data_IF_186209613341
#
_entry.id   IF_186209613341
#
_cell.length_a   1.000
_cell.length_b   1.000
_cell.length_c   1.000
_cell.angle_alpha   90.00
_cell.angle_beta   90.00
_cell.angle_gamma   90.00
#
_symmetry.space_group_name_H-M   'P 1'
#
loop_
_entity.id
_entity.type
_entity.pdbx_description
1 polymer ?
#
# COMPACT_ATOMS: atom_id res chain seq x y z
N UNK A 1 -0.49 -19.08 3.33
CA UNK A 1 0.63 -18.53 2.31
C UNK A 1 0.85 -17.07 2.69
N UNK A 2 1.79 -16.43 3.32
CA UNK A 2 1.66 -14.97 3.34
C UNK A 2 1.98 -14.70 2.03
N UNK A 3 1.71 -13.32 1.74
CA UNK A 3 1.78 -12.72 0.41
C UNK A 3 1.89 -11.13 0.47
N UNK A 4 2.63 -10.68 -0.16
CA UNK A 4 3.10 -9.04 0.03
C UNK A 4 2.39 -8.48 -1.24
N UNK A 5 1.86 -7.39 -1.16
CA UNK A 5 1.12 -6.42 -1.79
C UNK A 5 1.70 -5.24 -1.72
N UNK A 6 2.39 -5.23 -3.44
CA UNK A 6 2.90 -3.61 -3.96
C UNK A 6 2.12 -2.69 -4.29
N UNK A 7 1.99 -1.67 -3.58
CA UNK A 7 1.04 -0.56 -4.04
C UNK A 7 1.83 0.56 -4.55
N UNK A 8 1.93 0.74 -5.89
CA UNK A 8 3.18 1.98 -6.23
C UNK A 8 2.16 3.22 -6.89
N UNK A 9 2.05 4.62 -6.45
CA UNK A 9 1.38 5.79 -6.55
C UNK A 9 2.36 6.58 -6.86
N UNK A 10 2.12 8.02 -7.96
CA UNK A 10 2.72 8.79 -7.68
C UNK A 10 2.20 10.22 -7.59
N UNK A 11 2.64 10.98 -6.42
CA UNK A 11 1.97 12.26 -5.96
C UNK A 11 2.34 13.59 -6.78
N UNK A 12 1.47 14.38 -6.90
CA UNK A 12 1.67 15.73 -7.48
C UNK A 12 2.71 16.17 -6.51
N UNK A 13 3.40 16.99 -7.08
CA UNK A 13 4.37 17.77 -6.57
C UNK A 13 3.63 19.13 -5.50
N UNK A 14 4.26 19.00 -4.23
CA UNK A 14 3.61 19.99 -2.80
C UNK A 14 2.49 19.33 -2.23
N UNK A 15 2.40 18.30 -2.80
CA UNK A 15 1.00 17.67 -2.02
C UNK A 15 1.59 16.51 -1.08
N UNK A 16 2.80 17.01 0.01
CA UNK A 16 3.34 15.42 0.78
C UNK A 16 2.88 15.84 1.99
N UNK A 17 2.76 16.99 2.26
CA UNK A 17 1.70 17.26 3.44
C UNK A 17 0.58 16.56 4.01
N UNK A 18 -0.18 16.80 3.14
CA UNK A 18 -1.65 16.11 3.00
C UNK A 18 -1.38 14.65 2.61
N UNK A 19 -0.94 14.39 1.93
CA UNK A 19 -0.97 12.75 1.94
C UNK A 19 -0.27 12.56 2.72
N UNK A 20 0.88 12.75 3.64
CA UNK A 20 1.54 12.11 4.43
C UNK A 20 0.19 12.18 5.67
N UNK A 21 -0.20 12.70 5.96
CA UNK A 21 -2.09 12.70 6.61
C UNK A 21 -2.76 11.74 6.59
N UNK A 22 -3.42 11.83 5.26
CA UNK A 22 -4.15 10.63 4.52
C UNK A 22 -3.32 9.51 5.07
N UNK A 23 -2.36 9.05 4.32
CA UNK A 23 -1.59 7.68 4.51
C UNK A 23 -1.44 7.56 5.65
N UNK A 24 -1.34 8.02 6.75
CA UNK A 24 -1.44 7.75 8.47
C UNK A 24 -2.84 7.23 8.79
N UNK A 25 -3.64 7.93 8.39
CA UNK A 25 -4.48 7.32 8.67
C UNK A 25 -5.52 5.79 8.31
N UNK A 26 -5.19 5.99 6.36
CA UNK A 26 -4.90 4.89 5.86
C UNK A 26 -3.89 3.49 6.58
N UNK A 27 -3.05 3.56 7.05
CA UNK A 27 -2.37 2.88 7.48
C UNK A 27 -3.10 2.20 9.05
N UNK A 28 -3.43 2.98 9.62
CA UNK A 28 -3.85 2.60 10.75
C UNK A 28 -5.30 1.81 10.62
N UNK A 29 -5.96 2.20 9.49
CA UNK A 29 -7.34 1.39 9.41
C UNK A 29 -7.02 0.32 8.85
N UNK A 30 -5.71 0.05 7.94
CA UNK A 30 -5.07 -1.41 7.73
C UNK A 30 -4.33 -2.39 8.74
N UNK A 31 -3.87 -1.55 9.77
CA UNK A 31 -3.08 -2.32 10.69
C UNK A 31 -4.25 -2.96 11.73
N UNK A 32 -5.86 -2.63 11.88
CA UNK A 32 -6.63 -3.56 12.54
C UNK A 32 -7.29 -4.69 11.37
N UNK A 33 -6.94 -5.06 10.65
CA UNK A 33 -7.48 -5.77 9.70
C UNK A 33 -7.03 -7.38 9.97
N UNK A 34 -8.30 -8.69 10.26
CA UNK A 34 -7.77 -9.29 10.20
C UNK A 34 -6.27 -10.13 9.43
N UNK A 35 -5.17 -10.82 9.54
CA UNK A 35 -4.53 -10.85 8.91
C UNK A 35 -3.31 -10.11 8.44
N UNK A 36 -3.35 -8.95 8.99
CA UNK A 36 -2.17 -7.70 8.46
C UNK A 36 -1.20 -8.10 9.62
N UNK A 37 -0.22 -8.15 8.70
CA UNK A 37 1.43 -8.81 9.28
C UNK A 37 2.23 -7.49 9.33
N UNK A 38 2.64 -6.53 8.36
CA UNK A 38 3.06 -5.71 8.68
C UNK A 38 3.22 -4.84 7.29
N UNK A 39 3.69 -3.43 7.47
CA UNK A 39 3.84 -2.63 6.07
C UNK A 39 4.77 -1.58 6.39
N UNK A 40 5.46 -1.54 4.92
CA UNK A 40 6.63 -0.78 4.55
C UNK A 40 5.92 0.88 3.60
N UNK A 41 6.64 1.93 3.86
CA UNK A 41 6.14 2.84 2.98
C UNK A 41 7.99 3.17 2.28
N UNK A 42 7.96 3.19 1.06
CA UNK A 42 9.35 3.31 0.11
C UNK A 42 9.30 4.47 -1.00
N UNK A 43 9.78 5.56 -0.62
CA UNK A 43 10.38 6.54 -1.60
C UNK A 43 11.30 6.12 -2.62
N UNK A 44 11.16 6.58 -3.94
CA UNK A 44 11.65 6.40 -5.09
C UNK A 44 12.99 7.97 -5.17
N UNK A 45 14.18 7.21 -5.02
CA UNK A 45 15.68 8.32 -4.88
C UNK A 45 15.57 8.81 -5.95
N UNK A 46 14.68 8.04 -6.83
CA UNK A 46 15.24 9.37 -8.08
C UNK A 46 14.13 10.22 -8.82
N UNK A 47 12.82 9.50 -8.13
CA UNK A 47 11.85 10.38 -8.18
C UNK A 47 10.99 10.33 -7.17
N UNK A 48 11.16 11.39 -6.00
CA UNK A 48 10.34 11.43 -4.37
C UNK A 48 9.11 11.87 -4.74
N UNK A 49 8.62 11.91 -5.57
CA UNK A 49 7.16 11.66 -5.92
C UNK A 49 6.92 10.15 -5.97
N UNK A 50 7.10 9.11 -6.54
CA UNK A 50 6.75 8.11 -6.52
C UNK A 50 7.11 7.09 -5.25
N UNK A 51 5.84 6.86 -4.89
CA UNK A 51 5.92 6.18 -3.70
C UNK A 51 5.56 4.57 -3.68
N UNK A 52 6.44 3.55 -3.44
CA UNK A 52 5.84 2.02 -2.60
C UNK A 52 5.42 1.67 -1.25
N UNK A 53 4.48 1.30 -1.49
CA UNK A 53 3.60 0.79 -0.27
C UNK A 53 3.61 -0.80 -0.33
N UNK A 54 4.64 -1.54 0.49
CA UNK A 54 4.68 -3.13 0.38
C UNK A 54 4.35 -3.36 2.07
N UNK A 55 2.69 -3.73 1.84
CA UNK A 55 2.19 -4.50 3.01
C UNK A 55 2.04 -6.62 2.99
N UNK A 56 2.46 -7.20 3.71
CA UNK A 56 2.22 -8.31 4.13
C UNK A 56 1.03 -8.85 4.81
N UNK A 57 0.91 -9.66 4.17
CA UNK A 57 -0.39 -10.62 4.62
C UNK A 57 -0.63 -12.00 5.07
N UNK A 58 -1.15 -12.30 6.05
CA UNK A 58 -1.35 -13.84 6.55
C UNK A 58 -1.98 -15.00 5.31
N UNK A 59 -2.97 -14.24 4.70
CA UNK A 59 -3.86 -15.06 3.57
C UNK A 59 -3.75 -14.33 2.27
N UNK A 60 -4.47 -14.67 1.11
CA UNK A 60 -4.64 -13.82 0.32
C UNK A 60 -6.26 -13.26 0.47
N UNK A 61 -7.03 -14.24 1.36
CA UNK A 61 -8.38 -14.05 1.87
C UNK A 61 -8.34 -12.44 2.64
N UNK A 62 -7.02 -12.29 3.28
CA UNK A 62 -6.88 -10.92 4.36
C UNK A 62 -7.20 -9.87 3.42
N UNK A 63 -5.80 -9.88 2.22
CA UNK A 63 -6.08 -8.47 1.54
C UNK A 63 -7.18 -7.96 0.91
N UNK A 64 -7.90 -9.80 0.61
CA UNK A 64 -8.79 -9.05 -0.87
C UNK A 64 -10.30 -8.77 0.27
N UNK A 65 -10.46 -9.26 1.45
CA UNK A 65 -11.16 -8.47 2.23
C UNK A 65 -11.28 -7.14 2.58
N UNK A 66 -9.83 -6.57 2.84
CA UNK A 66 -9.39 -5.41 3.08
C UNK A 66 -9.66 -4.40 1.87
N UNK A 67 -8.89 -5.06 0.78
CA UNK A 67 -9.14 -3.96 -0.58
C UNK A 67 -10.45 -3.84 -1.66
N UNK A 68 -11.60 -4.53 -1.02
CA UNK A 68 -13.00 -3.98 -0.85
C UNK A 68 -13.24 -3.72 -0.10
N UNK A 69 -13.18 -3.10 1.58
CA UNK A 69 -13.76 -2.87 2.15
C UNK A 69 -13.58 -1.15 2.03
N UNK A 70 -14.92 -0.77 2.60
CA UNK A 70 -15.21 0.62 2.32
C UNK A 70 -14.34 1.72 2.68
N UNK A 71 -13.88 1.38 3.78
CA UNK A 71 -12.89 2.42 4.49
C UNK A 71 -11.84 2.58 3.69
N UNK A 72 -11.30 1.21 3.18
CA UNK A 72 -10.28 1.68 1.81
C UNK A 72 -10.84 2.16 0.71
N UNK A 73 -11.46 1.84 0.25
CA UNK A 73 -12.13 2.66 -0.98
C UNK A 73 -12.44 4.11 -0.72
N UNK A 74 -12.60 4.43 -0.05
CA UNK A 74 -13.20 5.79 0.63
C UNK A 74 -11.55 6.62 0.53
N UNK A 75 -10.82 5.70 1.30
CA UNK A 75 -9.04 6.53 1.32
C UNK A 75 -8.67 6.60 0.01
N UNK A 76 -8.68 5.59 -0.88
CA UNK A 76 -8.12 5.42 -1.99
C UNK A 76 -8.67 6.73 -2.88
N UNK A 77 -10.35 7.25 -2.90
CA UNK A 77 -10.53 8.26 -3.92
C UNK A 77 -9.96 9.68 -2.84
N UNK A 78 -10.09 9.69 -1.71
CA UNK A 78 -9.20 11.16 -1.27
C UNK A 78 -7.56 10.63 -1.75
N UNK A 79 -6.99 9.75 -1.54
CA UNK A 79 -5.75 9.89 -2.59
C UNK A 79 -5.90 9.95 -3.72
N UNK A 80 -6.57 9.68 -4.58
CA UNK A 80 -6.60 10.18 -5.57
C UNK A 80 -6.41 11.60 -6.14
N UNK A 81 -7.32 12.30 -5.61
CA UNK A 81 -7.11 14.05 -5.77
C UNK A 81 -5.50 14.42 -5.89
N UNK A 82 -4.64 13.70 -5.43
CA UNK A 82 -3.26 14.00 -5.15
C UNK A 82 -2.23 13.12 -6.12
N UNK A 83 -2.93 12.30 -6.63
CA UNK A 83 -2.20 11.47 -7.93
C UNK A 83 -2.28 12.07 -8.81
N UNK A 84 -1.07 11.69 -9.68
CA UNK A 84 -0.49 12.22 -11.23
C UNK A 84 -0.54 10.84 -11.49
N UNK A 85 -1.49 10.56 -12.27
CA UNK A 85 -1.61 8.54 -12.41
C UNK A 85 -2.65 7.78 -11.78
N UNK A 86 -2.58 6.75 -12.23
CA UNK A 86 -3.19 5.77 -11.65
C UNK A 86 -2.22 4.87 -10.56
N UNK A 87 -3.26 4.62 -9.47
CA UNK A 87 -2.13 3.47 -8.72
C UNK A 87 -2.07 2.42 -9.40
N UNK A 88 -0.71 1.45 -9.15
CA UNK A 88 -0.39 0.13 -9.98
C UNK A 88 -0.41 -0.99 -8.50
N UNK A 89 -1.31 -1.92 -8.55
CA UNK A 89 -1.04 -3.01 -7.97
C UNK A 89 -0.41 -3.95 -8.18
N UNK A 90 0.24 -4.73 -7.33
CA UNK A 90 1.44 -5.72 -7.75
C UNK A 90 0.69 -7.04 -6.19
N UNK A 91 0.31 -8.20 -6.59
CA UNK A 91 0.39 -9.67 -5.24
C UNK A 91 1.07 -10.52 -5.65
N UNK A 92 2.11 -10.40 -4.44
CA UNK A 92 3.08 -11.87 -4.92
C UNK A 92 2.93 -12.76 -3.75
N UNK A 93 2.80 -13.93 -3.51
CA UNK A 93 2.85 -14.90 -2.73
C UNK A 93 4.49 -14.90 -2.07
N UNK A 94 4.62 -15.07 -0.79
CA UNK A 94 6.32 -15.35 -0.49
C UNK A 94 6.35 -16.69 -1.12
N UNK A 95 7.41 -16.92 -1.50
CA UNK A 95 8.23 -17.77 -2.03
C UNK A 95 9.27 -18.46 -0.91
N UNK A 96 10.09 -18.99 -1.26
CA UNK A 96 11.19 -19.51 -0.60
C UNK A 96 12.43 -18.22 0.24
N UNK A 97 12.59 -18.52 1.29
CA UNK A 97 13.21 -17.35 2.01
C UNK A 97 14.63 -17.46 2.14
N UNK A 98 15.11 -18.98 1.19
CA UNK A 98 16.48 -19.18 1.20
C UNK A 98 17.50 -18.29 0.40
N UNK A 99 18.52 -18.72 0.83
CA UNK A 99 20.06 -18.04 -0.15
C UNK A 99 20.08 -18.58 -1.23
N UNK A 100 18.93 -19.90 -1.04
CA UNK A 100 19.62 -20.82 -2.44
C UNK A 100 19.26 -20.14 -3.97
N UNK A 101 18.88 -18.98 -3.80
CA UNK A 101 18.27 -18.22 -5.61
C UNK A 101 19.36 -17.88 -5.36
#
# INVERSE_FOLDING_TARGET
MPIKVLIQRKFKPGTQKEVAALLNEFRAGAMNRPGYISGETLFNIDDPQVMLVISTWKELENWMAWRDHTTRITFERMLEVYQDGSTRYNVFRLGTTTEQL
#
